data_IF_163411966471
#
_entry.id   IF_163411966471
#
_cell.length_a   1.000
_cell.length_b   1.000
_cell.length_c   1.000
_cell.angle_alpha   90.00
_cell.angle_beta   90.00
_cell.angle_gamma   90.00
#
_symmetry.space_group_name_H-M   'P 1'
#
loop_
_entity.id
_entity.type
_entity.pdbx_description
1 polymer ?
#
# COMPACT_ATOMS: atom_id res chain seq x y z
N UNK A 1 -9.23 -0.01 7.23
CA UNK A 1 -9.29 0.28 6.41
C UNK A 1 -7.96 -0.65 5.29
N UNK A 2 -7.00 -0.69 5.54
CA UNK A 2 -6.29 -1.68 5.16
C UNK A 2 -6.80 -3.16 4.97
N UNK A 3 -7.19 -3.64 5.85
CA UNK A 3 -8.01 -5.08 5.77
C UNK A 3 -9.20 -5.07 4.72
N UNK A 4 -9.52 -3.69 4.10
CA UNK A 4 -10.19 -4.22 2.77
C UNK A 4 -9.86 -4.55 1.85
N UNK A 5 -8.47 -3.88 1.62
CA UNK A 5 -7.62 -3.64 0.42
C UNK A 5 -6.57 -5.14 0.51
N UNK A 6 -6.41 -5.81 1.34
CA UNK A 6 -5.49 -7.01 1.28
C UNK A 6 -6.37 -8.28 1.56
N UNK A 7 -8.07 -8.58 1.56
CA UNK A 7 -8.71 -9.70 1.38
C UNK A 7 -8.45 -10.27 0.23
N UNK A 8 -8.81 -9.49 -1.18
CA UNK A 8 -8.84 -9.92 -1.99
C UNK A 8 -7.38 -10.41 -2.54
N UNK A 9 -6.59 -9.66 -2.64
CA UNK A 9 -5.18 -10.40 -2.88
C UNK A 9 -4.92 -11.79 -1.67
N UNK A 10 -5.07 -11.37 -0.56
CA UNK A 10 -5.19 -12.75 0.10
C UNK A 10 -6.45 -14.47 -0.42
N UNK A 11 -7.32 -13.77 -1.02
CA UNK A 11 -7.91 -14.73 -1.51
C UNK A 11 -7.77 -15.28 -2.53
N UNK A 12 -6.95 -14.33 -3.25
CA UNK A 12 -6.90 -15.04 -5.00
C UNK A 12 -5.75 -15.98 -4.43
N UNK A 13 -4.71 -15.97 -3.74
CA UNK A 13 -3.40 -17.15 -3.33
C UNK A 13 -3.61 -18.46 -3.13
N UNK A 14 -5.01 -18.30 -2.30
CA UNK A 14 -5.70 -19.71 -1.20
C UNK A 14 -6.41 -20.98 -3.02
N UNK A 15 -7.18 -19.85 -3.85
CA UNK A 15 -7.81 -20.67 -4.38
C UNK A 15 -6.97 -21.38 -5.43
N UNK A 16 -5.97 -20.66 -5.50
CA UNK A 16 -5.31 -21.79 -6.78
C UNK A 16 -4.85 -23.32 -6.84
N UNK A 17 -5.39 -24.28 -5.92
CA UNK A 17 -5.34 -25.34 -5.32
C UNK A 17 -6.18 -26.62 -5.74
N UNK A 18 -7.35 -25.90 -6.27
CA UNK A 18 -8.44 -27.20 -6.35
C UNK A 18 -9.89 -26.64 -7.46
N UNK A 19 -9.20 -26.50 -9.02
CA UNK A 19 -10.81 -26.93 -9.59
C UNK A 19 -10.58 -28.36 -10.24
N UNK A 20 -11.15 -28.82 -9.76
CA UNK A 20 -11.57 -30.55 -10.32
C UNK A 20 -12.06 -29.99 -12.13
N UNK A 21 -11.28 -30.59 -12.80
CA UNK A 21 -11.48 -30.88 -15.05
C UNK A 21 -12.72 -31.45 -14.49
N UNK A 22 -13.82 -30.55 -14.82
CA UNK A 22 -15.18 -31.87 -15.19
C UNK A 22 -16.04 -31.00 -16.11
N UNK A 23 -15.44 -30.08 -16.85
CA UNK A 23 -16.06 -29.21 -17.86
C UNK A 23 -15.79 -28.50 -18.82
N UNK A 24 -14.16 -28.90 -19.35
CA UNK A 24 -13.48 -28.18 -20.22
C UNK A 24 -13.79 -28.15 -21.91
N UNK A 25 -14.70 -29.32 -21.99
CA UNK A 25 -15.47 -29.85 -23.21
C UNK A 25 -16.47 -28.99 -23.45
N UNK A 26 -17.05 -28.17 -22.77
CA UNK A 26 -18.53 -27.05 -22.54
C UNK A 26 -17.85 -25.77 -22.65
N UNK A 27 -17.24 -25.42 -21.85
CA UNK A 27 -16.07 -24.05 -22.36
C UNK A 27 -15.84 -23.45 -23.44
N UNK A 28 -15.83 -24.17 -24.32
CA UNK A 28 -15.13 -23.65 -25.65
C UNK A 28 -16.45 -23.06 -26.49
N UNK A 29 -17.49 -23.75 -26.19
CA UNK A 29 -18.37 -23.54 -27.38
C UNK A 29 -19.67 -22.15 -26.50
N UNK A 30 -19.03 -21.97 -25.16
CA UNK A 30 -20.41 -21.40 -24.63
C UNK A 30 -19.46 -20.68 -23.05
N UNK A 31 -19.15 -19.58 -23.22
CA UNK A 31 -17.76 -19.00 -22.42
C UNK A 31 -19.06 -18.69 -21.20
N UNK A 32 -19.25 -19.20 -19.90
CA UNK A 32 -20.48 -19.26 -18.90
C UNK A 32 -19.75 -17.55 -18.56
N UNK A 33 -20.46 -16.48 -18.58
CA UNK A 33 -20.75 -15.13 -17.67
C UNK A 33 -20.21 -15.85 -16.60
N UNK A 34 -18.96 -14.88 -16.28
CA UNK A 34 -17.91 -14.60 -14.87
C UNK A 34 -18.33 -13.34 -14.00
N UNK A 35 -18.04 -13.34 -12.94
CA UNK A 35 -17.90 -11.89 -12.62
C UNK A 35 -17.76 -10.96 -13.04
N UNK A 36 -16.32 -11.28 -13.61
CA UNK A 36 -15.53 -10.49 -14.64
C UNK A 36 -16.26 -10.04 -15.95
N UNK A 37 -16.99 -10.07 -16.64
CA UNK A 37 -17.94 -9.78 -17.18
C UNK A 37 -18.91 -8.55 -17.39
N UNK A 38 -19.19 -8.62 -15.67
CA UNK A 38 -19.94 -7.36 -15.20
C UNK A 38 -19.44 -5.96 -15.65
N UNK A 39 -19.71 -4.82 -16.31
CA UNK A 39 -18.58 -3.55 -16.14
C UNK A 39 -18.61 -3.05 -15.24
N UNK A 40 -17.21 -2.86 -14.83
CA UNK A 40 -16.46 -1.96 -14.31
C UNK A 40 -17.36 -0.84 -14.49
N UNK A 41 -17.06 0.14 -12.69
CA UNK A 41 -17.63 1.08 -12.69
C UNK A 41 -16.92 2.70 -13.91
N UNK A 42 -18.14 2.61 -14.67
CA UNK A 42 -17.72 3.57 -15.83
C UNK A 42 -18.35 5.13 -15.82
N UNK A 43 -17.97 6.05 -16.78
CA UNK A 43 -18.38 7.19 -16.94
C UNK A 43 -17.46 8.46 -16.15
N UNK A 44 -18.28 10.01 -16.31
CA UNK A 44 -17.84 10.43 -15.33
C UNK A 44 -17.02 10.79 -13.98
N UNK A 45 -18.11 10.07 -13.40
CA UNK A 45 -17.05 9.84 -11.59
C UNK A 45 -16.09 9.48 -11.82
N UNK A 46 -15.31 8.63 -12.72
CA UNK A 46 -14.18 7.62 -12.99
C UNK A 46 -13.21 8.66 -13.07
N UNK A 47 -13.07 9.27 -13.94
CA UNK A 47 -12.41 10.74 -14.82
C UNK A 47 -12.37 11.59 -13.04
N UNK A 48 -13.40 12.16 -12.37
CA UNK A 48 -13.57 12.99 -11.56
C UNK A 48 -12.63 12.32 -10.13
N UNK A 49 -12.62 10.95 -10.05
CA UNK A 49 -12.34 10.29 -8.96
C UNK A 49 -10.64 10.34 -9.44
N UNK A 50 -10.70 9.95 -10.39
CA UNK A 50 -9.08 9.52 -11.08
C UNK A 50 -8.61 10.97 -10.73
N UNK A 51 -9.09 12.25 -11.46
CA UNK A 51 -8.36 13.62 -11.13
C UNK A 51 -8.13 14.07 -9.93
N UNK A 52 -8.91 13.73 -8.80
CA UNK A 52 -8.48 13.89 -6.97
C UNK A 52 -7.50 12.56 -6.77
N UNK A 53 -7.93 11.85 -6.93
CA UNK A 53 -6.56 10.61 -5.93
C UNK A 53 -5.42 11.36 -6.83
N UNK A 54 -5.22 11.67 -7.80
CA UNK A 54 -3.70 12.55 -8.05
C UNK A 54 -3.52 13.25 -7.41
N UNK A 55 -4.56 14.30 -6.71
CA UNK A 55 -4.14 15.43 -5.79
C UNK A 55 -3.94 15.03 -4.19
N UNK A 56 -4.40 13.80 -3.90
CA UNK A 56 -4.48 13.26 -2.72
C UNK A 56 -2.87 12.67 -2.84
N UNK A 57 -2.50 11.84 -3.98
CA UNK A 57 -1.36 10.77 -3.72
C UNK A 57 -0.12 12.07 -3.77
N UNK A 58 -0.58 13.45 -4.37
CA UNK A 58 0.71 14.46 -4.64
C UNK A 58 1.39 15.52 -3.26
N UNK A 59 -0.27 14.80 -2.53
CA UNK A 59 0.07 15.60 -1.11
C UNK A 59 0.30 14.50 0.14
N UNK A 60 0.45 13.58 -0.19
CA UNK A 60 0.84 12.19 0.45
C UNK A 60 2.57 12.02 0.50
N UNK A 61 2.88 12.07 -0.97
CA UNK A 61 4.14 11.82 -1.20
C UNK A 61 5.38 13.30 -0.82
N UNK A 62 4.26 14.44 -0.94
CA UNK A 62 5.15 15.96 -0.46
C UNK A 62 5.45 15.73 1.50
N UNK A 63 4.02 15.47 1.84
CA UNK A 63 4.20 15.44 3.46
C UNK A 63 5.09 14.19 3.98
N UNK A 64 5.40 12.77 3.25
CA UNK A 64 5.89 12.06 3.84
C UNK A 64 7.61 12.83 3.25
N UNK A 65 7.87 13.31 2.11
CA UNK A 65 9.03 13.94 1.89
C UNK A 65 9.72 14.91 2.89
N UNK A 66 8.59 16.18 3.70
CA UNK A 66 8.54 16.96 4.52
C UNK A 66 9.17 16.14 5.92
N UNK A 67 8.23 15.45 5.95
CA UNK A 67 8.53 14.68 7.62
C UNK A 67 9.82 13.98 7.70
N UNK A 68 10.11 13.59 6.65
CA UNK A 68 11.75 12.78 6.41
C UNK A 68 12.69 13.77 6.78
N UNK A 69 12.55 14.76 5.92
CA UNK A 69 13.93 15.88 5.96
C UNK A 69 13.32 16.15 7.35
N UNK A 70 12.20 16.69 8.10
CA UNK A 70 12.13 17.55 9.56
C UNK A 70 13.38 16.67 10.00
N UNK A 71 13.11 15.22 10.34
CA UNK A 71 13.65 14.02 10.98
C UNK A 71 15.42 14.00 10.53
N UNK A 72 15.36 13.76 9.74
CA UNK A 72 17.14 13.81 8.78
C UNK A 72 17.65 15.30 9.67
N UNK A 73 16.95 16.07 9.49
CA UNK A 73 17.89 18.13 9.87
C UNK A 73 18.02 17.99 11.22
N UNK A 74 17.20 17.57 12.04
CA UNK A 74 16.93 17.17 13.67
C UNK A 74 17.82 16.02 14.27
N UNK A 75 17.80 15.23 13.22
CA UNK A 75 19.54 13.99 13.61
C UNK A 75 20.37 14.78 13.21
N UNK A 76 20.74 15.54 12.36
CA UNK A 76 21.91 15.82 11.63
C UNK A 76 22.63 17.29 12.34
N UNK A 77 21.42 17.95 12.55
CA UNK A 77 22.14 19.55 13.34
C UNK A 77 22.55 19.46 14.38
N UNK A 78 22.27 18.14 15.49
CA UNK A 78 22.56 18.39 16.98
C UNK A 78 21.77 19.62 17.75
N UNK A 79 20.63 19.87 17.46
CA UNK A 79 20.27 21.46 18.30
C UNK A 79 19.73 20.62 19.17
N UNK A 80 19.32 19.59 19.08
CA UNK A 80 18.50 18.57 20.25
C UNK A 80 19.16 17.66 20.68
N UNK A 81 19.25 17.94 21.85
CA UNK A 81 20.14 16.72 22.78
C UNK A 81 18.93 15.50 23.39
N UNK A 82 18.61 14.29 22.59
CA UNK A 82 17.40 13.29 23.09
C UNK A 82 17.99 12.97 24.42
N UNK A 83 18.93 12.66 24.49
CA UNK A 83 19.01 12.25 26.23
C UNK A 83 18.72 10.82 26.11
N UNK A 84 18.93 9.76 25.24
CA UNK A 84 18.36 8.51 24.95
C UNK A 84 19.15 7.45 25.78
N UNK A 85 19.93 7.62 26.34
CA UNK A 85 20.81 6.21 27.43
C UNK A 85 21.59 7.39 28.78
N UNK A 86 21.88 6.89 29.65
CA UNK A 86 22.90 7.40 30.54
C UNK A 86 24.08 7.76 30.22
N UNK A 87 24.63 8.76 30.65
CA UNK A 87 25.84 9.46 30.24
C UNK A 87 26.76 8.64 30.27
N UNK A 88 27.83 8.57 29.48
CA UNK A 88 29.03 8.17 29.73
C UNK A 88 30.14 8.40 31.02
N UNK A 89 30.33 7.37 31.31
CA UNK A 89 31.12 7.39 32.97
C UNK A 89 32.39 8.19 32.60
N UNK A 90 32.58 8.87 33.36
CA UNK A 90 34.15 9.68 33.00
C UNK A 90 35.44 8.22 33.50
N UNK A 91 36.55 8.90 31.70
CA UNK A 91 37.29 8.41 31.79
C UNK A 91 38.44 8.26 32.75
N UNK A 92 38.78 7.87 34.05
CA UNK A 92 39.75 7.92 34.89
C UNK A 92 40.98 7.79 33.96
N UNK A 93 41.62 8.37 34.05
CA UNK A 93 42.62 8.42 33.38
C UNK A 93 43.90 7.75 34.54
N UNK A 94 44.31 6.63 33.99
CA UNK A 94 45.15 6.16 35.10
C UNK A 94 46.36 5.91 35.11
#
# INVERSE_FOLDING_TARGET
MLNHILRPITRNFIRSGSHSSGSKAMDDVFKLPTINDIPGPCGSWKEYYDARQKVYNTQLIVGIGILIGTIAYVKISGNIFFNFGPPEEPIENK
#
